data_IF_936639691921
#
_entry.id   IF_936639691921
#
_cell.length_a   1.000
_cell.length_b   1.000
_cell.length_c   1.000
_cell.angle_alpha   90.00
_cell.angle_beta   90.00
_cell.angle_gamma   90.00
#
_symmetry.space_group_name_H-M   'P 1'
#
loop_
_entity.id
_entity.type
_entity.pdbx_description
1 polymer ?
#
# COMPACT_ATOMS: atom_id res chain seq x y z
N UNK A 1 26.04 50.72 -10.97
CA UNK A 1 24.83 49.15 -11.83
C UNK A 1 24.14 48.27 -10.57
N UNK A 2 22.94 48.80 -10.07
CA UNK A 2 22.11 48.47 -9.09
C UNK A 2 22.24 46.82 -8.77
N UNK A 3 22.37 46.48 -7.27
CA UNK A 3 22.23 45.24 -6.40
C UNK A 3 21.08 44.14 -7.43
N UNK A 4 19.74 44.86 -7.89
CA UNK A 4 18.80 43.70 -8.42
C UNK A 4 18.98 43.30 -9.50
N UNK A 5 19.99 43.99 -10.71
CA UNK A 5 19.95 43.02 -11.71
C UNK A 5 21.11 42.13 -11.58
N UNK A 6 22.00 41.97 -10.62
CA UNK A 6 22.85 40.72 -10.26
C UNK A 6 22.15 40.01 -9.74
N UNK A 7 20.93 40.01 -8.76
CA UNK A 7 19.98 39.23 -8.14
C UNK A 7 19.45 38.53 -8.79
N UNK A 8 19.04 38.67 -9.88
CA UNK A 8 18.18 38.62 -11.00
C UNK A 8 19.17 37.79 -12.03
N UNK A 9 20.62 37.94 -12.26
CA UNK A 9 21.40 37.23 -12.94
C UNK A 9 21.50 36.31 -12.26
N UNK A 10 21.64 36.36 -10.97
CA UNK A 10 21.93 34.93 -10.04
C UNK A 10 20.97 33.64 -10.10
N UNK A 11 19.74 34.49 -9.86
CA UNK A 11 18.25 33.25 -9.60
C UNK A 11 18.20 32.46 -11.29
N UNK A 12 18.54 33.43 -12.53
CA UNK A 12 18.38 33.31 -13.74
C UNK A 12 19.37 32.00 -13.72
N UNK A 13 20.49 32.27 -13.23
CA UNK A 13 22.37 31.21 -13.72
C UNK A 13 21.39 30.10 -12.61
N UNK A 14 21.10 29.93 -11.54
CA UNK A 14 20.47 28.98 -11.10
C UNK A 14 19.24 28.43 -11.69
N UNK A 15 18.62 28.68 -11.77
CA UNK A 15 17.08 28.49 -13.12
C UNK A 15 18.16 27.74 -14.42
N UNK A 16 18.86 28.05 -15.14
CA UNK A 16 19.19 27.79 -16.26
C UNK A 16 20.38 26.36 -15.97
N UNK A 17 20.71 26.60 -14.87
CA UNK A 17 22.03 25.37 -14.21
C UNK A 17 21.13 24.53 -14.08
N UNK A 18 20.18 24.85 -12.83
CA UNK A 18 19.06 23.17 -12.65
C UNK A 18 18.55 23.07 -13.88
N UNK A 19 18.11 23.60 -15.58
CA UNK A 19 17.55 23.06 -16.27
C UNK A 19 18.58 22.32 -16.97
N UNK A 20 19.95 23.01 -17.08
CA UNK A 20 20.74 21.79 -17.72
C UNK A 20 21.41 20.95 -16.69
N UNK A 21 21.44 20.62 -15.56
CA UNK A 21 21.77 19.19 -14.70
C UNK A 21 20.34 18.47 -15.12
N UNK A 22 19.39 18.65 -15.08
CA UNK A 22 17.90 17.57 -16.11
C UNK A 22 17.79 17.89 -17.33
N UNK A 23 18.34 18.26 -18.61
CA UNK A 23 18.71 18.29 -19.63
C UNK A 23 19.79 17.29 -19.75
N UNK A 24 21.11 17.40 -19.18
CA UNK A 24 22.06 16.47 -19.05
C UNK A 24 21.10 15.20 -19.16
N UNK A 25 21.16 14.19 -19.76
CA UNK A 25 20.84 12.46 -19.70
C UNK A 25 22.44 12.10 -18.23
N UNK A 26 21.92 12.84 -17.05
CA UNK A 26 22.57 12.48 -16.08
C UNK A 26 21.62 11.07 -15.78
N UNK A 27 22.86 9.76 -15.02
CA UNK A 27 22.52 8.43 -14.89
C UNK A 27 20.94 9.03 -13.83
N UNK A 28 20.20 8.08 -14.01
CA UNK A 28 18.61 8.26 -13.81
C UNK A 28 18.50 8.49 -11.80
N UNK A 29 19.67 7.15 -11.54
CA UNK A 29 20.04 7.05 -10.23
C UNK A 29 20.30 8.26 -9.07
N UNK A 30 20.95 9.27 -9.53
CA UNK A 30 21.24 10.54 -9.03
C UNK A 30 20.28 11.64 -9.69
N UNK A 31 19.41 12.00 -10.59
CA UNK A 31 17.89 12.28 -10.36
C UNK A 31 16.78 11.66 -9.19
N UNK A 32 16.75 10.43 -9.51
CA UNK A 32 16.16 10.17 -8.42
C UNK A 32 16.49 9.84 -6.59
N UNK A 33 17.90 9.78 -6.80
CA UNK A 33 17.78 10.62 -5.41
C UNK A 33 17.62 12.04 -5.40
N UNK A 34 18.51 12.55 -5.85
CA UNK A 34 17.95 14.43 -6.07
C UNK A 34 16.58 14.64 -5.62
N UNK A 35 15.96 13.72 -7.06
CA UNK A 35 14.33 14.55 -6.60
C UNK A 35 13.57 13.97 -5.31
N UNK A 36 14.09 13.00 -4.84
CA UNK A 36 13.80 11.98 -3.45
C UNK A 36 14.05 12.78 -2.44
N UNK A 37 15.50 13.09 -2.04
CA UNK A 37 16.28 14.08 -1.18
C UNK A 37 15.23 15.96 -1.62
N UNK A 38 14.74 15.74 -2.44
CA UNK A 38 13.64 17.28 -2.61
C UNK A 38 12.86 16.96 -2.05
N UNK A 39 11.87 15.81 -2.49
CA UNK A 39 10.32 15.37 -2.46
C UNK A 39 10.65 14.71 -0.95
N UNK A 40 11.15 13.97 -0.26
CA UNK A 40 11.52 13.56 1.64
C UNK A 40 11.38 14.84 1.99
N UNK A 41 11.88 15.91 1.95
CA UNK A 41 11.85 17.19 2.54
C UNK A 41 10.24 17.38 3.14
N UNK A 42 9.64 17.44 4.33
CA UNK A 42 8.30 18.38 4.67
C UNK A 42 8.10 19.37 4.12
N UNK A 43 9.06 20.36 3.89
CA UNK A 43 8.95 21.36 3.17
C UNK A 43 8.73 21.51 1.24
N UNK A 44 8.24 20.13 0.75
CA UNK A 44 8.12 20.33 -0.58
C UNK A 44 6.27 21.00 -0.83
N UNK A 45 5.54 20.18 0.05
CA UNK A 45 4.26 20.70 -0.16
C UNK A 45 4.11 22.74 0.56
N UNK A 46 5.13 23.17 1.01
CA UNK A 46 5.31 24.70 0.77
C UNK A 46 6.55 25.48 -0.17
N UNK A 47 7.28 24.43 -0.55
CA UNK A 47 7.95 24.29 -2.01
C UNK A 47 7.18 24.77 -3.13
N UNK A 48 6.24 23.99 -3.50
CA UNK A 48 5.54 24.13 -4.72
C UNK A 48 4.51 25.56 -4.45
N UNK A 49 3.78 25.40 -3.44
CA UNK A 49 3.15 26.96 -2.89
C UNK A 49 4.46 27.86 -3.39
N UNK A 50 5.67 28.44 -2.71
CA UNK A 50 6.27 29.40 -3.18
C UNK A 50 6.80 29.36 -4.64
N UNK A 51 7.14 28.15 -5.37
CA UNK A 51 6.97 27.90 -6.73
C UNK A 51 5.32 28.92 -7.39
N UNK A 52 4.94 28.55 -6.98
CA UNK A 52 3.19 29.22 -7.95
C UNK A 52 3.29 30.90 -7.65
N UNK A 53 4.03 31.07 -6.12
CA UNK A 53 4.01 32.62 -5.89
C UNK A 53 5.08 33.29 -7.09
N UNK A 54 6.04 32.38 -7.31
CA UNK A 54 7.32 33.37 -7.91
C UNK A 54 6.85 33.24 -9.64
N UNK A 55 5.90 32.03 -9.64
CA UNK A 55 5.78 31.69 -11.20
C UNK A 55 4.57 33.33 -11.52
N UNK A 56 3.65 33.37 -10.80
CA UNK A 56 2.96 34.54 -10.94
C UNK A 56 3.69 36.34 -11.15
N UNK A 57 4.77 36.14 -9.71
CA UNK A 57 5.30 37.17 -10.07
C UNK A 57 6.27 37.40 -11.67
N UNK A 58 6.98 36.03 -11.70
CA UNK A 58 7.00 36.16 -13.22
C UNK A 58 6.61 36.63 -14.39
N UNK A 59 5.52 35.73 -14.17
CA UNK A 59 4.21 36.22 -15.26
C UNK A 59 4.29 37.54 -15.42
N UNK A 60 4.00 38.48 -14.27
CA UNK A 60 3.04 39.59 -13.97
C UNK A 60 4.80 40.88 -14.77
N UNK A 61 5.90 40.16 -14.44
CA UNK A 61 7.38 40.53 -14.95
C UNK A 61 7.41 40.63 -16.46
N UNK A 62 7.09 39.20 -17.08
CA UNK A 62 7.08 39.31 -18.55
C UNK A 62 5.63 40.16 -19.22
N UNK A 63 4.59 40.09 -18.83
CA UNK A 63 3.73 40.78 -19.20
C UNK A 63 4.21 42.23 -19.03
N UNK A 64 4.55 42.97 -18.16
CA UNK A 64 4.98 44.02 -17.59
C UNK A 64 5.93 44.43 -19.14
N UNK A 65 7.57 43.42 -18.91
CA UNK A 65 8.24 43.89 -20.12
C UNK A 65 7.91 43.42 -21.40
N UNK A 66 6.86 42.92 -21.80
CA UNK A 66 5.98 42.80 -22.94
C UNK A 66 5.27 44.14 -23.03
N UNK A 67 4.48 44.89 -22.69
CA UNK A 67 4.14 45.97 -22.46
C UNK A 67 4.80 46.92 -22.79
N UNK A 68 6.36 46.99 -21.83
CA UNK A 68 7.35 48.02 -22.21
C UNK A 68 8.21 47.71 -23.33
N UNK A 69 8.29 46.42 -24.06
CA UNK A 69 8.39 46.51 -25.31
C UNK A 69 7.77 46.78 -26.52
N UNK A 70 6.49 46.60 -26.50
CA UNK A 70 5.55 47.15 -27.67
C UNK A 70 5.38 48.71 -27.20
N UNK A 71 5.10 49.02 -26.09
CA UNK A 71 5.53 50.63 -25.84
C UNK A 71 6.54 51.62 -26.73
N UNK A 72 7.78 50.68 -26.37
CA UNK A 72 9.02 50.93 -26.68
C UNK A 72 9.47 50.63 -28.75
N UNK A 73 8.39 49.73 -28.78
CA UNK A 73 8.46 49.41 -30.34
C UNK A 73 7.80 50.48 -31.01
N UNK A 74 6.73 51.09 -30.30
CA UNK A 74 5.19 51.69 -31.46
C UNK A 74 5.96 53.46 -31.13
N UNK A 75 6.27 53.74 -29.76
CA UNK A 75 7.62 54.79 -29.96
C UNK A 75 8.42 55.18 -31.26
N UNK A 76 9.41 54.09 -31.35
CA UNK A 76 10.55 53.79 -32.55
C UNK A 76 9.80 54.21 -34.04
N UNK A 77 9.00 52.95 -33.89
CA UNK A 77 7.55 53.06 -35.38
C UNK A 77 7.22 54.83 -35.62
N UNK A 78 6.61 55.51 -35.05
CA UNK A 78 6.02 56.79 -34.97
C UNK A 78 7.24 57.70 -34.95
N UNK A 79 8.08 57.62 -34.22
CA UNK A 79 9.79 58.40 -34.68
C UNK A 79 10.33 58.73 -35.86
N UNK A 80 10.14 56.95 -36.67
CA UNK A 80 10.95 56.63 -37.55
C UNK A 80 9.72 57.01 -39.11
N UNK A 81 8.59 57.45 -38.25
CA UNK A 81 7.36 58.55 -39.20
C UNK A 81 7.69 59.32 -39.35
N UNK A 82 7.77 60.24 -38.35
CA UNK A 82 8.24 61.41 -38.27
C UNK A 82 9.70 62.08 -38.45
N UNK A 83 10.72 61.36 -38.60
CA UNK A 83 11.86 62.00 -38.39
C UNK A 83 12.43 62.63 -40.00
N UNK A 84 11.48 62.34 -40.77
CA UNK A 84 11.81 62.28 -42.65
C UNK A 84 11.81 64.21 -42.54
N UNK A 85 11.06 65.24 -41.23
CA UNK A 85 10.80 65.99 -41.79
C UNK A 85 12.55 67.08 -40.46
N UNK A 86 12.73 66.62 -39.85
CA UNK A 86 13.87 67.61 -39.01
C UNK A 86 14.98 66.42 -37.79
N UNK A 87 16.32 67.08 -38.11
CA UNK A 87 17.19 66.01 -37.77
C UNK A 87 17.14 66.17 -36.25
N UNK A 88 16.97 64.72 -35.95
CA UNK A 88 17.23 64.41 -34.11
C UNK A 88 18.30 62.97 -34.38
N UNK A 89 19.44 62.90 -35.05
CA UNK A 89 19.87 61.72 -34.76
C UNK A 89 20.29 60.83 -33.86
N UNK A 90 20.55 61.95 -32.78
CA UNK A 90 20.70 60.94 -31.11
C UNK A 90 19.76 61.01 -30.40
N UNK A 91 18.07 61.49 -30.93
CA UNK A 91 17.02 61.06 -29.89
C UNK A 91 16.80 59.52 -30.37
N UNK A 92 17.02 59.24 -31.62
CA UNK A 92 16.81 57.89 -32.54
C UNK A 92 17.39 57.12 -31.82
N UNK A 93 18.90 57.41 -31.86
CA UNK A 93 19.97 56.43 -31.27
C UNK A 93 19.16 55.37 -29.82
N UNK A 94 19.23 56.90 -28.91
CA UNK A 94 18.80 56.69 -27.66
C UNK A 94 17.45 55.74 -27.42
N UNK A 95 16.88 55.96 -28.54
CA UNK A 95 15.34 55.23 -28.40
C UNK A 95 15.34 53.67 -28.87
N UNK A 96 16.15 53.28 -29.53
CA UNK A 96 16.95 52.35 -30.27
C UNK A 96 17.72 51.25 -29.27
N UNK A 97 18.65 51.74 -28.30
CA UNK A 97 19.05 51.50 -27.30
C UNK A 97 17.60 51.20 -26.32
N UNK A 98 17.28 52.02 -25.74
CA UNK A 98 15.87 51.22 -25.00
C UNK A 98 14.63 50.60 -25.49
N UNK A 99 15.13 50.05 -26.41
CA UNK A 99 14.26 49.27 -27.28
C UNK A 99 14.60 47.85 -26.83
N UNK A 100 16.19 47.67 -27.76
CA UNK A 100 17.00 46.76 -26.85
C UNK A 100 17.00 46.34 -25.76
N UNK A 101 17.30 47.26 -25.14
CA UNK A 101 17.31 46.86 -23.80
C UNK A 101 16.10 46.09 -22.87
N UNK A 102 14.77 46.36 -23.29
CA UNK A 102 13.11 45.98 -23.08
C UNK A 102 13.02 44.42 -23.92
N UNK A 103 13.74 44.16 -25.27
CA UNK A 103 13.45 42.89 -25.86
C UNK A 103 14.06 41.86 -24.67
N UNK A 104 15.72 42.09 -24.63
CA UNK A 104 16.23 41.45 -23.95
C UNK A 104 15.53 40.93 -22.54
N UNK A 105 15.13 41.61 -21.97
CA UNK A 105 14.95 41.38 -20.55
C UNK A 105 13.30 41.09 -21.01
N UNK A 106 12.49 41.47 -21.45
CA UNK A 106 11.48 40.19 -21.88
C UNK A 106 11.54 39.06 -22.53
N UNK A 107 12.53 38.89 -23.54
CA UNK A 107 12.96 37.34 -23.67
C UNK A 107 13.68 36.73 -22.45
N UNK A 108 14.44 37.31 -21.72
CA UNK A 108 15.22 36.55 -20.85
C UNK A 108 13.83 35.72 -19.63
N UNK A 109 13.00 36.94 -19.37
CA UNK A 109 11.99 36.71 -18.63
C UNK A 109 11.08 35.48 -19.14
N UNK A 110 10.92 35.79 -20.40
CA UNK A 110 9.72 34.33 -21.12
C UNK A 110 10.90 33.11 -21.01
N UNK A 111 11.68 33.08 -21.10
CA UNK A 111 13.22 32.19 -21.21
C UNK A 111 12.81 31.26 -19.34
N UNK A 112 13.41 32.02 -18.70
CA UNK A 112 12.92 31.82 -17.25
C UNK A 112 11.64 31.16 -17.08
N UNK A 113 10.10 31.61 -17.59
CA UNK A 113 8.76 31.40 -17.64
C UNK A 113 8.75 29.73 -18.00
N UNK A 114 9.26 29.60 -19.28
CA UNK A 114 9.03 28.23 -20.04
C UNK A 114 10.17 27.69 -19.42
N UNK A 115 11.07 28.07 -18.49
CA UNK A 115 11.97 26.96 -17.72
C UNK A 115 11.75 26.02 -16.27
N UNK A 116 10.81 27.48 -15.95
CA UNK A 116 10.06 26.94 -15.13
C UNK A 116 8.99 26.24 -15.13
N UNK A 117 8.03 25.99 -15.86
CA UNK A 117 7.25 25.24 -16.54
C UNK A 117 7.59 23.99 -16.83
N UNK A 118 8.75 23.64 -17.73
CA UNK A 118 9.64 22.90 -17.91
C UNK A 118 10.13 21.99 -16.73
N UNK A 119 10.51 22.37 -15.86
CA UNK A 119 11.19 22.09 -14.94
C UNK A 119 9.58 21.23 -13.90
N UNK A 120 8.61 22.10 -13.87
CA UNK A 120 7.40 21.64 -13.08
C UNK A 120 6.87 20.08 -13.33
N UNK A 121 7.13 20.32 -15.05
CA UNK A 121 6.11 19.05 -16.07
C UNK A 121 6.76 17.84 -16.15
N UNK A 122 8.15 18.26 -16.05
CA UNK A 122 9.02 16.71 -15.95
C UNK A 122 9.05 16.40 -14.63
N UNK A 123 8.81 16.82 -13.80
CA UNK A 123 8.89 16.63 -12.68
C UNK A 123 7.52 15.72 -11.74
N UNK A 124 6.70 16.02 -12.76
CA UNK A 124 5.38 15.37 -12.65
C UNK A 124 5.29 13.99 -13.23
N UNK A 125 5.74 14.37 -14.54
CA UNK A 125 5.94 13.09 -15.07
C UNK A 125 6.99 12.11 -14.30
N UNK A 126 7.94 12.55 -13.78
CA UNK A 126 8.62 11.86 -12.98
C UNK A 126 8.02 10.78 -11.78
N UNK A 127 7.37 11.33 -10.85
CA UNK A 127 6.59 10.99 -10.08
C UNK A 127 5.57 10.05 -10.50
N UNK A 128 4.41 10.19 -11.67
CA UNK A 128 3.85 9.49 -12.45
C UNK A 128 4.53 8.48 -12.54
N UNK A 129 5.83 8.06 -13.31
CA UNK A 129 6.37 6.98 -13.45
C UNK A 129 6.85 6.36 -12.36
N UNK A 130 7.06 6.83 -11.06
CA UNK A 130 7.46 6.24 -9.97
C UNK A 130 6.29 5.42 -9.33
N UNK A 131 5.32 6.54 -9.38
CA UNK A 131 3.91 6.05 -8.97
C UNK A 131 3.27 4.49 -9.62
N UNK A 132 3.38 4.75 -10.78
CA UNK A 132 3.29 3.53 -11.44
C UNK A 132 3.98 2.18 -11.43
N UNK A 133 5.66 2.38 -11.25
CA UNK A 133 6.51 1.43 -11.10
C UNK A 133 5.93 0.81 -9.59
N UNK A 134 5.81 1.56 -8.62
CA UNK A 134 5.53 0.86 -7.12
C UNK A 134 3.67 0.50 -7.77
N UNK A 135 3.16 1.14 -7.88
CA UNK A 135 1.75 0.69 -8.29
C UNK A 135 1.85 -0.75 -8.85
N UNK A 136 2.75 -1.22 -9.82
CA UNK A 136 2.80 -2.67 -10.66
C UNK A 136 3.25 -3.73 -9.57
N UNK A 137 4.55 -2.87 -8.60
CA UNK A 137 5.06 -3.74 -7.85
C UNK A 137 4.24 -3.89 -6.76
N UNK A 138 3.07 -3.61 -6.00
CA UNK A 138 2.47 -3.67 -4.58
C UNK A 138 1.23 -4.60 -5.60
N UNK A 139 1.02 -4.37 -7.30
CA UNK A 139 -0.32 -4.92 -7.89
C UNK A 139 0.76 -6.28 -7.67
N UNK A 140 2.03 -7.17 -8.39
CA UNK A 140 2.59 -8.22 -8.31
C UNK A 140 2.72 -8.49 -6.64
N UNK A 141 2.93 -8.07 -5.63
CA UNK A 141 3.42 -8.65 -4.48
C UNK A 141 1.59 -8.71 -3.97
N UNK A 142 1.06 -8.19 -4.29
CA UNK A 142 -0.60 -8.48 -4.12
C UNK A 142 -1.42 -9.67 -4.26
N UNK A 143 -0.79 -10.29 -5.73
CA UNK A 143 -1.32 -11.33 -6.26
C UNK A 143 -0.46 -12.26 -5.88
N UNK A 144 0.84 -12.41 -5.34
CA UNK A 144 1.54 -13.27 -4.96
C UNK A 144 1.05 -14.03 -3.53
N UNK A 145 0.54 -12.43 -2.57
CA UNK A 145 0.37 -12.78 -1.36
C UNK A 145 -1.47 -13.07 -1.66
N UNK A 146 -2.41 -13.18 -2.50
CA UNK A 146 -3.33 -13.52 -2.71
C UNK A 146 -3.17 -14.85 -2.83
N UNK A 147 -2.77 -15.18 -3.73
CA UNK A 147 -2.21 -16.70 -4.15
C UNK A 147 -1.91 -17.60 -2.86
N UNK A 148 -1.49 -17.26 -2.25
CA UNK A 148 -0.54 -17.84 -1.21
C UNK A 148 -1.53 -17.96 0.01
N UNK A 149 -2.45 -16.87 0.35
CA UNK A 149 -3.62 -16.93 1.36
C UNK A 149 -4.97 -17.82 0.90
N UNK A 150 -4.77 -17.76 -0.88
CA UNK A 150 -5.46 -19.02 -1.47
C UNK A 150 -5.59 -20.24 -0.74
N UNK A 151 -3.80 -20.62 -1.46
CA UNK A 151 -3.70 -22.28 -1.39
C UNK A 151 -3.94 -22.33 0.57
N UNK A 152 -2.91 -21.37 1.17
CA UNK A 152 -3.49 -21.79 2.62
C UNK A 152 -4.97 -22.14 3.21
N UNK A 153 -5.54 -21.08 2.56
CA UNK A 153 -7.41 -21.28 2.85
C UNK A 153 -7.80 -22.85 2.32
N UNK A 154 -6.92 -23.37 1.45
CA UNK A 154 -7.65 -24.63 0.76
C UNK A 154 -6.78 -25.83 1.61
N UNK A 155 -5.81 -25.64 2.34
CA UNK A 155 -5.20 -26.61 3.27
C UNK A 155 -5.75 -26.41 4.20
N UNK A 156 -6.01 -25.80 4.86
CA UNK A 156 -7.04 -25.63 6.20
C UNK A 156 -8.15 -26.29 6.25
N UNK A 157 -8.58 -25.75 4.71
CA UNK A 157 -10.19 -26.30 4.81
C UNK A 157 -9.86 -27.72 4.80
N UNK A 158 -8.80 -28.29 3.98
CA UNK A 158 -8.77 -29.93 4.58
C UNK A 158 -8.48 -30.51 5.56
N UNK A 159 -7.68 -29.91 6.17
CA UNK A 159 -7.28 -29.95 7.64
C UNK A 159 -8.78 -30.25 8.13
N UNK A 160 -9.51 -29.17 8.27
CA UNK A 160 -10.44 -28.83 8.93
C UNK A 160 -11.66 -29.93 8.42
N UNK A 161 -11.80 -30.93 7.60
CA UNK A 161 -12.40 -31.28 6.51
C UNK A 161 -12.36 -33.02 7.56
N UNK A 162 -10.62 -33.16 7.70
CA UNK A 162 -10.33 -34.35 8.62
C UNK A 162 -10.01 -34.51 9.74
N UNK A 163 -10.20 -33.48 10.52
CA UNK A 163 -10.41 -32.63 12.05
C UNK A 163 -12.04 -33.27 12.46
N UNK A 164 -12.63 -32.99 11.65
CA UNK A 164 -14.11 -33.08 11.88
C UNK A 164 -14.31 -34.63 11.55
N UNK A 165 -13.88 -35.11 10.97
CA UNK A 165 -13.77 -36.79 10.47
C UNK A 165 -13.39 -37.25 11.57
N UNK A 166 -12.31 -37.28 11.86
CA UNK A 166 -11.29 -38.09 13.42
C UNK A 166 -12.44 -37.35 14.88
N UNK A 167 -13.14 -36.06 14.85
CA UNK A 167 -14.12 -36.06 16.05
C UNK A 167 -14.91 -37.09 15.82
N UNK A 168 -15.98 -36.94 14.43
CA UNK A 168 -17.08 -38.01 14.33
C UNK A 168 -16.77 -39.39 14.58
N UNK A 169 -15.52 -39.87 14.29
CA UNK A 169 -15.30 -41.09 14.78
C UNK A 169 -15.06 -41.30 16.10
N UNK A 170 -14.27 -40.59 16.82
CA UNK A 170 -13.93 -40.82 17.93
C UNK A 170 -14.88 -40.40 18.95
N UNK A 171 -16.48 -40.00 18.33
CA UNK A 171 -17.71 -39.16 18.75
C UNK A 171 -18.39 -40.94 18.99
N UNK A 172 -18.25 -41.37 17.71
CA UNK A 172 -18.75 -42.79 17.76
C UNK A 172 -18.17 -44.10 18.42
N UNK A 173 -16.69 -44.19 18.46
CA UNK A 173 -15.93 -44.55 19.52
C UNK A 173 -16.85 -44.40 21.01
N UNK A 174 -16.99 -43.45 21.11
CA UNK A 174 -17.48 -43.21 22.54
C UNK A 174 -18.45 -43.30 23.09
N UNK A 175 -19.42 -43.60 22.07
CA UNK A 175 -20.78 -43.82 21.87
C UNK A 175 -20.66 -45.06 22.07
N UNK A 176 -20.10 -46.27 21.22
CA UNK A 176 -19.86 -47.74 21.17
C UNK A 176 -19.31 -48.06 22.72
N UNK A 177 -18.43 -47.25 23.06
CA UNK A 177 -17.70 -47.85 24.55
C UNK A 177 -18.81 -47.55 25.89
N UNK A 178 -19.64 -46.30 25.92
CA UNK A 178 -21.02 -46.34 26.55
C UNK A 178 -22.24 -47.50 26.38
N UNK A 179 -22.23 -47.53 25.35
CA UNK A 179 -22.94 -48.74 24.96
C UNK A 179 -22.46 -50.12 25.24
N UNK A 180 -21.58 -50.83 25.28
CA UNK A 180 -20.81 -51.81 25.44
C UNK A 180 -20.73 -51.55 27.23
N UNK A 181 -20.13 -50.17 27.76
CA UNK A 181 -20.27 -50.17 29.50
C UNK A 181 -21.75 -50.73 29.90
N UNK A 182 -22.64 -50.43 29.38
CA UNK A 182 -24.32 -50.30 29.95
C UNK A 182 -24.40 -51.96 29.36
N UNK A 183 -23.92 -52.43 28.36
CA UNK A 183 -24.29 -54.16 28.04
C UNK A 183 -23.54 -54.75 29.33
N UNK A 184 -22.13 -54.57 29.84
CA UNK A 184 -21.28 -55.11 30.86
C UNK A 184 -22.20 -55.05 31.98
N UNK A 185 -22.77 -53.80 32.14
CA UNK A 185 -23.51 -53.53 33.52
C UNK A 185 -24.90 -54.68 33.64
N UNK A 186 -25.30 -54.38 32.65
CA UNK A 186 -26.55 -55.40 32.63
C UNK A 186 -26.35 -56.55 32.73
N UNK A 187 -25.05 -57.23 32.20
CA UNK A 187 -24.73 -59.12 32.03
C UNK A 187 -23.86 -59.17 33.43
N UNK A 188 -23.18 -57.72 33.98
CA UNK A 188 -22.94 -58.19 35.45
C UNK A 188 -24.42 -58.68 36.46
N UNK A 189 -25.32 -57.82 36.49
CA UNK A 189 -26.94 -58.38 36.92
C UNK A 189 -27.62 -59.09 36.82
N UNK A 190 -27.22 -60.01 35.76
CA UNK A 190 -27.67 -61.04 35.23
C UNK A 190 -27.10 -62.13 36.19
N UNK A 191 -26.14 -61.84 35.92
CA UNK A 191 -24.69 -63.21 36.41
C UNK A 191 -25.19 -63.03 37.92
N UNK A 192 -24.49 -61.77 38.78
CA UNK A 192 -25.71 -61.96 40.25
C UNK A 192 -26.97 -62.91 40.43
N UNK A 193 -27.69 -62.35 39.46
CA UNK A 193 -29.09 -63.21 39.79
C UNK A 193 -28.97 -64.59 40.08
N UNK A 194 -28.62 -64.42 38.54
CA UNK A 194 -28.39 -66.21 38.46
C UNK A 194 -27.44 -66.92 39.36
N UNK A 195 -26.34 -66.36 39.87
CA UNK A 195 -25.68 -66.92 41.28
C UNK A 195 -26.65 -66.89 42.58
N UNK A 196 -26.92 -65.71 42.55
CA UNK A 196 -28.16 -66.28 43.72
C UNK A 196 -29.28 -67.63 43.56
N UNK A 197 -29.48 -67.57 42.51
CA UNK A 197 -30.77 -68.69 41.85
C UNK A 197 -29.70 -69.94 42.02
N UNK A 198 -28.91 -70.02 41.72
CA UNK A 198 -27.86 -71.47 42.09
C UNK A 198 -27.00 -71.32 43.85
N UNK A 199 -26.99 -70.86 44.52
CA UNK A 199 -27.23 -70.84 45.72
C UNK A 199 -28.47 -71.35 46.52
N UNK A 200 -29.68 -70.85 45.88
CA UNK A 200 -30.55 -71.17 46.16
C UNK A 200 -31.29 -72.79 46.28
N UNK A 201 -30.78 -73.27 44.94
CA UNK A 201 -30.94 -74.44 44.13
C UNK A 201 -30.29 -75.54 45.02
N UNK A 202 -28.83 -74.64 45.41
CA UNK A 202 -27.70 -76.18 46.08
C UNK A 202 -28.47 -76.18 47.65
N UNK A 203 -28.69 -75.10 48.22
CA UNK A 203 -29.63 -75.41 49.60
C UNK A 203 -30.63 -75.99 48.99
N UNK A 204 -31.36 -76.29 48.09
CA UNK A 204 -32.97 -76.86 48.19
C UNK A 204 -32.38 -78.18 47.95
N UNK A 205 -31.33 -78.84 47.00
CA UNK A 205 -31.12 -79.90 46.91
C UNK A 205 -30.03 -80.70 48.20
N UNK A 206 -29.88 -79.61 48.79
CA UNK A 206 -29.12 -79.95 50.01
C UNK A 206 -29.66 -80.91 51.07
N UNK A 207 -30.91 -79.94 51.65
CA UNK A 207 -32.12 -79.87 52.18
C UNK A 207 -32.98 -81.29 51.87
N UNK A 208 -32.76 -81.66 50.55
CA UNK A 208 -33.47 -83.23 49.86
C UNK A 208 -32.57 -83.71 50.30
N UNK A 209 -31.56 -83.90 49.88
CA UNK A 209 -30.14 -84.95 50.30
C UNK A 209 -30.43 -84.97 52.27
N UNK A 210 -30.67 -84.15 52.54
CA UNK A 210 -30.50 -84.37 54.20
C UNK A 210 -31.58 -85.14 54.58
N UNK A 211 -32.95 -84.47 53.57
CA UNK A 211 -33.90 -85.22 54.02
C UNK A 211 -34.26 -86.78 53.39
N UNK A 212 -33.52 -87.52 52.69
CA UNK A 212 -33.40 -88.38 52.12
C UNK A 212 -32.18 -89.00 53.19
N UNK A 213 -31.45 -88.73 53.14
CA UNK A 213 -30.70 -89.69 54.48
C UNK A 213 -31.55 -89.87 56.04
N UNK A 214 -32.13 -89.12 56.08
CA UNK A 214 -32.84 -89.05 57.61
C UNK A 214 -33.73 -89.78 57.26
N UNK A 215 -34.42 -90.30 56.20
CA UNK A 215 -35.48 -91.43 55.99
C UNK A 215 -35.06 -92.37 55.36
N UNK A 216 -33.58 -92.77 55.10
CA UNK A 216 -32.62 -93.57 55.10
C UNK A 216 -32.32 -94.38 56.01
N UNK A 217 -32.08 -93.35 57.53
CA UNK A 217 -31.93 -93.66 58.82
C UNK A 217 -33.21 -94.36 59.62
N UNK A 218 -34.53 -93.72 59.25
CA UNK A 218 -35.15 -94.65 59.76
C UNK A 218 -35.93 -95.66 59.38
N UNK A 219 -35.48 -96.43 58.29
CA UNK A 219 -35.42 -97.49 57.97
C UNK A 219 -34.84 -98.68 58.43
N UNK A 220 -34.07 -98.05 59.02
CA UNK A 220 -32.91 -99.28 59.77
C UNK A 220 -33.03 -99.73 61.36
N UNK A 221 -33.95 -98.63 62.13
CA UNK A 221 -34.54 -99.71 63.23
C UNK A 221 -35.71 -100.08 63.28
N UNK A 222 -36.24 -100.64 62.53
CA UNK A 222 -37.77 -101.55 62.41
C UNK A 222 -37.50 -103.33 62.05
N UNK A 223 -35.98 -103.55 61.72
CA UNK A 223 -35.30 -104.90 62.01
C UNK A 223 -34.45 -105.05 63.05
#
# INVERSE_FOLDING_TARGET
MGLGWQALGVFLGAEALGCVVLILPLPLDTKRSLLQFLSSNPHVAKAQSYLWVIFFLLLALFADSLREAHLAGGRLEVHNSHSHEHGGHDDMHALEAHLYASQRNALLTGVSLFLLVFVNVVTALFKLEQNAEILSKQAKNQESAFVQHAEENEKLRKELEEQKAAVAESQAKLTQTKMMAKQVENQQKEYLRVLDENERLQKEVQDLTDRLTAKSSQGKKDD
#
